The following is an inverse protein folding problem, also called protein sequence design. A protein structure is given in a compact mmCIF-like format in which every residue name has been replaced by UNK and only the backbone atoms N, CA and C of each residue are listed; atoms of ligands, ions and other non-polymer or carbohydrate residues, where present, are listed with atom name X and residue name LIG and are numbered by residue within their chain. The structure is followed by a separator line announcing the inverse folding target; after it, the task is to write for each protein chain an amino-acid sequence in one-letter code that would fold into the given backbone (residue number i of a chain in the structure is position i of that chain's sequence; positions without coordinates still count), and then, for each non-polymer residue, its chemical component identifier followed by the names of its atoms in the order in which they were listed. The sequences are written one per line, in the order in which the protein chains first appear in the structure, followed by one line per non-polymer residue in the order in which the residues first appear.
data_IF_565601460753
#
_entry.id   IF_565601460753
#
_cell.length_a   1.000
_cell.length_b   1.000
_cell.length_c   1.000
_cell.angle_alpha   90.00
_cell.angle_beta   90.00
_cell.angle_gamma   90.00
#
_symmetry.space_group_name_H-M   'P 1'
#
loop_
_entity.id
_entity.type
_entity.pdbx_description
1 polymer ?
#
# COMPACT_ATOMS: atom_id res chain seq x y z
N UNK A 1 12.98 -5.87 -36.73
CA UNK A 1 12.60 -5.63 -35.40
C UNK A 1 11.55 -4.70 -34.96
N UNK A 2 11.57 -3.62 -35.09
CA UNK A 2 10.65 -2.34 -35.57
C UNK A 2 9.30 -3.32 -35.78
N UNK A 3 9.23 -3.73 -36.84
CA UNK A 3 7.91 -4.43 -37.78
C UNK A 3 7.01 -5.32 -36.61
N UNK A 4 8.38 -6.24 -36.11
CA UNK A 4 8.09 -7.24 -34.72
C UNK A 4 7.86 -6.66 -33.78
N UNK A 5 7.79 -5.53 -33.43
CA UNK A 5 7.17 -4.64 -31.84
C UNK A 5 6.12 -4.01 -32.63
N UNK A 6 5.67 -3.87 -33.47
CA UNK A 6 4.67 -2.54 -33.84
C UNK A 6 3.52 -4.06 -33.88
N UNK A 7 3.93 -5.37 -34.47
CA UNK A 7 2.66 -6.93 -34.79
C UNK A 7 2.99 -7.46 -33.01
N UNK A 8 3.40 -6.88 -32.54
CA UNK A 8 3.45 -7.60 -31.01
C UNK A 8 2.52 -6.58 -30.13
N UNK A 9 2.16 -5.21 -30.73
CA UNK A 9 1.28 -4.54 -29.48
C UNK A 9 -0.02 -4.15 -30.21
N UNK A 10 -0.25 -4.82 -31.55
CA UNK A 10 -1.43 -4.61 -32.06
C UNK A 10 -2.20 -6.49 -31.52
N UNK A 11 -0.64 -7.64 -31.23
CA UNK A 11 -1.60 -8.70 -30.81
C UNK A 11 -1.75 -8.87 -29.94
N UNK A 12 -1.24 -7.74 -28.85
CA UNK A 12 -0.92 -7.41 -27.27
C UNK A 12 -2.57 -6.83 -27.38
N UNK A 13 -3.16 -5.97 -27.41
CA UNK A 13 -4.42 -5.75 -27.87
C UNK A 13 -5.39 -6.37 -27.94
N UNK A 14 -5.05 -6.97 -29.40
CA UNK A 14 -6.39 -7.97 -29.56
C UNK A 14 -6.43 -9.21 -28.24
N UNK A 15 -5.29 -9.73 -27.51
CA UNK A 15 -4.81 -10.74 -26.43
C UNK A 15 -5.91 -9.77 -25.31
N UNK A 16 -5.79 -8.86 -25.12
CA UNK A 16 -5.41 -7.62 -23.91
C UNK A 16 -7.33 -7.78 -23.94
N UNK A 17 -8.16 -7.45 -24.85
CA UNK A 17 -9.19 -7.46 -24.91
C UNK A 17 -10.12 -8.71 -24.51
N UNK A 18 -9.33 -9.71 -25.03
CA UNK A 18 -9.94 -11.19 -24.42
C UNK A 18 -9.98 -11.93 -23.13
N UNK A 19 -9.23 -11.82 -23.09
CA UNK A 19 -8.33 -12.39 -21.34
C UNK A 19 -7.79 -11.67 -20.69
N UNK A 20 -8.05 -10.81 -20.48
CA UNK A 20 -7.21 -9.72 -19.39
C UNK A 20 -6.17 -10.41 -18.76
N UNK A 21 -4.89 -10.30 -18.89
CA UNK A 21 -4.59 -11.04 -18.82
C UNK A 21 -2.75 -9.95 -18.57
N UNK A 22 -1.69 -10.14 -16.80
CA UNK A 22 -1.03 -9.33 -16.61
C UNK A 22 -0.22 -8.70 -18.15
N UNK A 23 0.12 -6.98 -18.22
CA UNK A 23 0.54 -6.86 -19.24
C UNK A 23 2.09 -7.56 -19.62
N UNK A 24 2.65 -7.59 -18.88
CA UNK A 24 4.14 -8.38 -19.40
C UNK A 24 4.09 -9.93 -19.32
N UNK A 25 3.42 -10.75 -19.33
CA UNK A 25 2.44 -12.28 -19.78
C UNK A 25 2.33 -11.80 -20.85
N UNK A 26 1.21 -11.01 -21.18
CA UNK A 26 0.49 -10.49 -22.54
C UNK A 26 1.75 -10.26 -23.88
N UNK A 27 2.50 -8.97 -23.29
CA UNK A 27 3.52 -8.62 -23.86
C UNK A 27 4.59 -9.86 -24.49
N UNK A 28 4.83 -10.65 -23.47
CA UNK A 28 5.46 -11.86 -24.03
C UNK A 28 4.85 -12.72 -24.86
N UNK A 29 4.11 -12.98 -24.72
CA UNK A 29 2.98 -13.88 -25.69
C UNK A 29 2.75 -13.40 -27.09
N UNK A 30 2.67 -12.27 -27.01
CA UNK A 30 2.50 -11.65 -28.19
C UNK A 30 3.29 -11.14 -28.92
N UNK A 31 4.41 -11.11 -28.28
CA UNK A 31 5.84 -10.86 -29.12
C UNK A 31 6.75 -12.26 -29.11
N UNK A 32 6.57 -12.96 -29.04
CA UNK A 32 6.85 -14.48 -29.77
C UNK A 32 5.92 -15.28 -30.55
N UNK A 33 4.98 -14.65 -31.02
CA UNK A 33 3.87 -14.84 -32.00
C UNK A 33 4.43 -13.93 -33.31
N UNK A 34 4.29 -12.71 -32.87
CA UNK A 34 5.02 -11.82 -33.87
C UNK A 34 6.31 -12.03 -34.37
N UNK A 35 7.16 -13.01 -33.75
CA UNK A 35 8.50 -12.96 -34.14
C UNK A 35 8.39 -14.63 -34.58
N UNK A 36 7.83 -15.40 -34.55
CA UNK A 36 7.08 -16.26 -35.36
C UNK A 36 6.62 -16.32 -36.51
N UNK A 37 5.41 -15.12 -37.00
CA UNK A 37 4.87 -14.87 -37.88
C UNK A 37 5.76 -13.97 -38.75
N UNK A 38 7.03 -13.27 -38.14
CA UNK A 38 7.99 -12.55 -38.98
C UNK A 38 8.75 -13.55 -39.43
N UNK A 39 9.29 -14.47 -38.70
CA UNK A 39 9.93 -15.45 -39.35
C UNK A 39 9.62 -16.36 -40.20
N UNK A 40 8.40 -17.11 -40.04
CA UNK A 40 7.49 -17.47 -41.38
C UNK A 40 7.18 -16.66 -42.96
N UNK A 41 6.98 -15.53 -42.71
CA UNK A 41 6.93 -14.20 -43.82
C UNK A 41 8.37 -13.96 -44.37
N UNK A 42 9.76 -14.03 -43.86
CA UNK A 42 10.90 -13.51 -44.21
C UNK A 42 11.06 -15.03 -45.12
N UNK A 43 10.90 -16.17 -44.28
CA UNK A 43 11.60 -17.49 -45.23
C UNK A 43 10.57 -17.52 -45.82
N UNK A 44 9.75 -17.05 -46.21
CA UNK A 44 8.62 -17.41 -47.22
C UNK A 44 9.19 -16.40 -48.86
N UNK A 45 9.34 -15.39 -48.25
CA UNK A 45 10.05 -14.17 -49.35
C UNK A 45 11.32 -14.70 -49.61
N UNK A 46 12.02 -14.80 -48.94
CA UNK A 46 13.48 -14.77 -49.70
C UNK A 46 13.71 -16.41 -49.75
N UNK A 47 13.35 -17.13 -49.78
CA UNK A 47 13.69 -19.07 -50.05
C UNK A 47 14.90 -19.22 -48.94
N UNK A 48 15.09 -18.19 -48.21
CA UNK A 48 16.89 -18.54 -47.17
C UNK A 48 16.20 -19.02 -46.13
N UNK A 49 16.31 -20.62 -45.57
CA UNK A 49 16.01 -21.18 -44.71
C UNK A 49 17.49 -20.37 -43.40
N UNK A 50 16.53 -19.31 -42.55
CA UNK A 50 18.46 -18.68 -41.37
C UNK A 50 17.52 -18.62 -39.82
N UNK A 51 17.77 -19.70 -39.50
CA UNK A 51 17.34 -20.03 -38.02
C UNK A 51 17.85 -18.89 -36.91
N UNK A 52 18.66 -18.73 -37.48
CA UNK A 52 19.93 -17.29 -36.47
C UNK A 52 18.78 -16.06 -36.21
N UNK A 53 18.05 -15.71 -36.95
CA UNK A 53 17.29 -14.75 -36.76
C UNK A 53 16.01 -14.29 -35.59
N UNK A 54 16.09 -16.14 -35.37
CA UNK A 54 14.36 -16.27 -34.63
C UNK A 54 15.16 -16.10 -32.99
N UNK A 55 16.53 -16.87 -32.95
CA UNK A 55 17.45 -16.45 -31.28
C UNK A 55 17.80 -14.93 -31.41
N UNK A 56 18.03 -13.97 -31.55
CA UNK A 56 18.21 -12.67 -32.50
C UNK A 56 17.66 -12.05 -31.66
N UNK A 57 16.32 -12.57 -31.41
CA UNK A 57 15.35 -11.63 -31.21
C UNK A 57 14.78 -12.28 -29.68
N UNK A 58 15.32 -13.56 -29.40
CA UNK A 58 15.38 -13.67 -27.84
C UNK A 58 16.17 -12.59 -27.17
N UNK A 59 17.35 -12.53 -27.65
CA UNK A 59 18.08 -11.63 -26.41
C UNK A 59 17.15 -10.44 -25.75
N UNK A 60 16.45 -9.37 -26.86
CA UNK A 60 16.03 -8.51 -25.99
C UNK A 60 14.35 -8.94 -24.96
N UNK A 61 13.53 -10.25 -25.51
CA UNK A 61 12.99 -10.52 -24.12
C UNK A 61 14.02 -10.97 -23.23
N UNK A 62 15.14 -12.18 -22.99
CA UNK A 62 15.98 -12.48 -21.97
C UNK A 62 16.57 -11.13 -21.41
N UNK A 63 16.48 -10.17 -21.84
CA UNK A 63 17.33 -8.96 -21.33
C UNK A 63 15.83 -8.11 -20.41
N UNK A 64 14.80 -7.98 -21.08
CA UNK A 64 13.84 -7.65 -20.37
C UNK A 64 13.26 -8.16 -19.34
N UNK A 65 13.50 -9.69 -19.22
CA UNK A 65 12.93 -10.53 -18.25
C UNK A 65 14.15 -10.39 -17.06
N UNK A 66 15.51 -10.49 -17.79
CA UNK A 66 16.36 -9.91 -16.87
C UNK A 66 15.98 -8.58 -15.77
N UNK A 67 15.84 -7.67 -16.78
CA UNK A 67 14.97 -6.39 -15.71
C UNK A 67 14.24 -6.33 -14.82
N UNK A 68 13.35 -7.03 -15.44
CA UNK A 68 11.78 -7.34 -14.61
C UNK A 68 12.31 -8.04 -13.04
N UNK A 69 13.04 -9.07 -13.42
CA UNK A 69 13.89 -10.12 -12.26
C UNK A 69 14.88 -9.37 -11.27
N UNK A 70 15.68 -8.21 -11.88
CA UNK A 70 16.31 -7.37 -11.10
C UNK A 70 15.42 -6.11 -10.02
N UNK A 71 14.42 -5.89 -11.00
CA UNK A 71 13.68 -4.92 -10.61
C UNK A 71 12.99 -5.40 -8.95
N UNK A 72 12.14 -6.48 -9.23
CA UNK A 72 11.57 -7.28 -7.93
C UNK A 72 12.40 -7.79 -7.13
N UNK A 73 13.56 -8.18 -6.74
CA UNK A 73 14.25 -8.53 -6.26
C UNK A 73 14.72 -7.12 -5.87
N UNK A 74 15.31 -5.97 -5.94
CA UNK A 74 15.66 -5.26 -5.53
C UNK A 74 14.27 -4.37 -4.79
N UNK A 75 13.07 -4.60 -5.06
CA UNK A 75 12.16 -3.94 -4.42
C UNK A 75 12.02 -4.54 -3.26
N UNK A 76 11.94 -6.10 -3.32
CA UNK A 76 12.17 -6.97 -1.75
C UNK A 76 13.26 -6.69 -0.86
N UNK A 77 14.59 -6.13 -1.30
CA UNK A 77 15.79 -5.87 -0.83
C UNK A 77 15.60 -4.70 -0.33
N UNK A 78 14.70 -3.77 -0.63
CA UNK A 78 14.83 -2.07 -0.31
C UNK A 78 14.15 -1.92 1.45
N UNK A 79 13.10 -3.35 0.97
CA UNK A 79 11.91 -3.27 2.04
C UNK A 79 12.85 -3.90 3.15
N UNK A 80 13.11 -4.77 2.91
CA UNK A 80 14.32 -5.84 3.78
C UNK A 80 14.91 -4.63 4.94
N UNK A 81 15.90 -3.63 4.08
CA UNK A 81 16.81 -2.78 4.76
C UNK A 81 15.65 -1.79 4.64
N UNK A 82 14.70 -1.20 4.37
CA UNK A 82 14.14 -0.49 5.42
C UNK A 82 13.80 -0.46 6.82
N UNK A 83 13.42 -2.25 7.12
CA UNK A 83 12.82 -2.95 8.55
C UNK A 83 14.17 -2.98 9.03
N UNK A 84 14.77 -3.15 9.00
CA UNK A 84 16.18 -3.39 9.57
C UNK A 84 16.91 -2.18 9.97
N UNK A 85 16.71 -1.02 9.63
CA UNK A 85 17.01 0.35 9.42
C UNK A 85 15.94 0.45 10.27
N UNK A 86 14.55 0.96 10.36
CA UNK A 86 13.63 1.04 11.32
C UNK A 86 13.80 0.75 12.72
N UNK A 87 13.89 -0.69 12.59
CA UNK A 87 14.16 -1.46 13.85
C UNK A 87 15.40 -1.02 14.78
N UNK A 88 16.71 -0.15 14.22
CA UNK A 88 17.80 -0.11 14.39
C UNK A 88 17.58 1.21 14.83
N UNK A 89 16.96 2.11 14.12
CA UNK A 89 16.48 3.89 14.31
C UNK A 89 15.51 4.15 15.81
N UNK A 90 15.02 2.74 15.97
CA UNK A 90 14.00 3.17 16.94
C UNK A 90 15.20 3.88 18.66
N UNK A 91 15.58 4.83 18.26
CA UNK A 91 16.16 5.98 18.93
C UNK A 91 15.34 6.30 20.00
N UNK A 92 15.41 5.62 21.17
CA UNK A 92 14.75 6.16 22.25
C UNK A 92 15.57 7.71 22.47
N UNK A 93 15.12 8.89 21.83
CA UNK A 93 15.57 10.25 22.13
C UNK A 93 14.85 10.56 23.30
N UNK A 94 15.43 10.70 24.54
CA UNK A 94 15.55 11.64 25.24
C UNK A 94 15.38 12.50 24.85
N UNK A 95 13.62 13.01 24.82
CA UNK A 95 13.65 14.87 24.51
C UNK A 95 12.59 15.76 25.35
N UNK A 96 13.31 17.13 25.40
CA UNK A 96 12.42 17.78 26.70
C UNK A 96 11.24 18.43 25.48
N UNK A 97 10.21 18.44 25.97
CA UNK A 97 8.93 18.90 25.58
C UNK A 97 7.95 19.52 26.72
N UNK A 98 8.36 20.83 26.38
CA UNK A 98 7.60 21.90 27.16
C UNK A 98 8.09 22.17 28.52
N UNK A 99 9.70 20.93 28.58
CA UNK A 99 10.25 20.81 30.53
C UNK A 99 10.26 19.96 30.70
N UNK A 100 9.26 18.62 30.16
CA UNK A 100 9.33 17.11 30.75
C UNK A 100 10.10 16.25 29.36
N UNK A 101 10.78 15.64 30.08
CA UNK A 101 11.98 14.22 29.45
C UNK A 101 10.89 13.20 28.72
N UNK A 102 10.66 13.31 27.94
CA UNK A 102 9.96 12.62 27.24
C UNK A 102 11.14 11.03 26.21
N UNK A 103 10.95 9.72 26.27
CA UNK A 103 11.45 8.73 25.39
C UNK A 103 10.52 8.58 24.42
N UNK A 104 11.16 8.42 23.27
CA UNK A 104 10.63 9.00 22.18
C UNK A 104 10.50 7.93 20.96
N UNK A 105 10.11 7.19 20.34
CA UNK A 105 10.09 6.62 18.83
C UNK A 105 10.18 7.49 17.77
N UNK A 106 11.32 7.53 16.87
CA UNK A 106 11.49 8.69 15.84
C UNK A 106 11.96 8.26 14.96
N UNK A 107 10.83 8.37 13.89
CA UNK A 107 11.15 8.11 12.55
C UNK A 107 11.57 9.31 11.13
N UNK A 108 12.41 9.20 10.57
CA UNK A 108 13.00 10.77 10.00
C UNK A 108 12.60 10.08 8.49
N UNK A 109 11.56 10.26 7.81
CA UNK A 109 10.80 10.24 6.53
C UNK A 109 11.08 10.94 5.50
N UNK A 110 11.24 10.16 4.53
CA UNK A 110 11.35 11.14 3.08
C UNK A 110 10.34 10.36 2.08
N UNK A 111 9.10 11.18 1.08
CA UNK A 111 8.28 10.81 0.79
C UNK A 111 7.96 11.61 -0.37
N UNK A 112 7.36 10.68 -1.66
CA UNK A 112 7.05 11.61 -2.54
C UNK A 112 5.54 11.90 -2.80
N UNK A 113 4.72 12.71 -2.89
CA UNK A 113 3.46 12.58 -3.74
C UNK A 113 2.56 12.24 -4.70
N UNK A 114 1.59 12.46 -5.67
CA UNK A 114 1.05 12.02 -6.58
C UNK A 114 1.05 12.92 -7.33
N UNK A 115 1.91 14.42 -7.50
CA UNK A 115 2.18 15.06 -8.07
C UNK A 115 3.92 15.35 -8.06
N UNK A 116 4.50 14.56 -7.25
CA UNK A 116 6.08 14.50 -7.22
C UNK A 116 6.90 15.38 -6.79
N UNK A 117 6.18 16.21 -5.37
CA UNK A 117 6.85 17.08 -4.43
C UNK A 117 6.78 15.95 -3.22
N UNK A 118 8.14 16.26 -3.08
CA UNK A 118 8.99 15.72 -2.18
C UNK A 118 8.71 16.38 -0.63
N UNK A 119 8.37 15.65 0.37
CA UNK A 119 8.08 16.25 1.84
C UNK A 119 9.35 15.43 2.64
N UNK A 120 9.62 15.78 3.71
CA UNK A 120 10.81 15.04 4.73
C UNK A 120 10.28 15.37 5.99
N UNK A 121 9.85 15.04 6.88
CA UNK A 121 9.52 14.98 8.81
C UNK A 121 10.09 13.81 9.70
N UNK A 122 9.56 14.50 10.85
CA UNK A 122 10.24 13.30 12.09
C UNK A 122 8.91 13.18 12.60
N UNK A 123 8.64 11.78 12.13
CA UNK A 123 7.27 11.07 12.82
C UNK A 123 7.83 10.63 14.29
N UNK A 124 6.92 11.17 15.55
CA UNK A 124 7.63 11.01 16.75
C UNK A 124 6.50 10.43 17.28
N UNK A 125 6.47 9.31 18.20
CA UNK A 125 5.58 8.95 18.94
C UNK A 125 6.26 8.93 20.63
N UNK A 126 5.45 9.18 21.32
CA UNK A 126 5.70 9.01 23.34
C UNK A 126 5.62 7.79 23.56
N UNK A 127 7.24 6.80 23.56
CA UNK A 127 6.60 5.80 24.11
C UNK A 127 5.27 5.33 25.41
N UNK A 128 4.96 6.07 26.10
CA UNK A 128 4.45 6.30 27.13
C UNK A 128 2.95 6.05 26.58
N UNK A 129 2.88 6.85 25.63
CA UNK A 129 1.48 6.46 24.58
C UNK A 129 1.33 5.06 24.03
N UNK A 130 2.76 4.80 23.69
CA UNK A 130 2.70 3.13 22.87
C UNK A 130 2.25 2.02 23.99
N UNK A 131 3.08 2.43 24.79
CA UNK A 131 3.00 1.62 26.18
C UNK A 131 1.23 1.34 26.93
N UNK A 132 0.66 2.27 26.84
CA UNK A 132 -0.47 2.53 27.28
C UNK A 132 -1.74 2.00 25.92
N UNK A 133 -1.62 2.59 24.91
CA UNK A 133 -1.90 1.87 23.80
C UNK A 133 -2.06 0.38 22.77
N UNK A 134 -0.52 -0.02 23.45
CA UNK A 134 -0.44 -1.73 23.50
C UNK A 134 -0.79 -2.08 24.30
N UNK A 135 -1.35 -1.66 25.61
CA UNK A 135 -2.01 -2.33 27.05
C UNK A 135 -3.89 -2.11 26.85
N UNK A 136 -4.29 -1.17 26.20
CA UNK A 136 -5.77 -0.92 25.93
C UNK A 136 -6.10 -2.37 24.68
N UNK A 137 -4.99 -2.47 23.76
CA UNK A 137 -4.93 -2.73 22.58
C UNK A 137 -5.31 -4.78 23.18
N UNK A 138 -4.50 -4.97 23.71
CA UNK A 138 -4.49 -6.39 24.42
C UNK A 138 -5.61 -6.71 25.25
N UNK A 139 -6.09 -5.75 25.77
CA UNK A 139 -7.42 -5.81 26.80
C UNK A 139 -8.39 -5.84 26.11
N UNK A 140 -8.19 -5.17 24.91
CA UNK A 140 -9.90 -4.82 23.94
C UNK A 140 -10.77 -5.75 23.85
N UNK A 141 -11.79 -5.76 24.02
CA UNK A 141 -13.32 -7.16 23.89
C UNK A 141 -14.09 -6.40 22.68
N UNK A 142 -14.70 -7.11 22.07
CA UNK A 142 -15.77 -7.11 21.09
C UNK A 142 -16.38 -8.10 21.06
N UNK A 143 -17.68 -7.90 21.65
CA UNK A 143 -18.92 -8.72 21.57
C UNK A 143 -19.08 -9.89 20.49
N UNK A 144 -18.93 -11.24 20.40
CA UNK A 144 -19.37 -12.10 19.08
C UNK A 144 -20.80 -11.77 18.76
N UNK A 145 -21.74 -11.30 18.99
CA UNK A 145 -23.31 -10.29 19.12
C UNK A 145 -22.98 -8.79 17.92
N UNK A 146 -21.90 -8.18 18.16
CA UNK A 146 -21.67 -7.21 17.08
C UNK A 146 -21.89 -7.66 15.69
N UNK A 147 -23.00 -6.73 15.18
CA UNK A 147 -23.18 -6.68 13.88
C UNK A 147 -22.38 -6.56 12.85
N UNK A 148 -21.71 -5.38 12.84
CA UNK A 148 -20.49 -4.41 12.45
C UNK A 148 -19.38 -4.34 13.17
N UNK A 149 -18.69 -5.82 13.39
CA UNK A 149 -17.02 -6.20 14.08
C UNK A 149 -16.29 -4.82 13.93
N UNK A 150 -16.33 -5.15 12.62
CA UNK A 150 -14.73 -4.45 12.39
C UNK A 150 -15.14 -3.11 12.56
N UNK A 151 -16.69 -1.96 12.45
CA UNK A 151 -17.03 -1.12 12.42
C UNK A 151 -16.68 -0.51 14.53
N UNK A 152 -16.67 -1.71 14.66
CA UNK A 152 -16.78 -1.36 16.30
C UNK A 152 -15.44 -1.55 16.76
N UNK A 153 -14.78 -2.52 16.54
CA UNK A 153 -13.31 -2.40 16.86
C UNK A 153 -12.35 -1.32 15.95
N UNK A 154 -12.96 -0.39 14.75
CA UNK A 154 -11.90 0.16 14.63
C UNK A 154 -12.02 1.51 15.25
N UNK A 155 -13.27 1.73 15.68
CA UNK A 155 -14.13 2.91 16.47
C UNK A 155 -13.26 2.94 17.85
N UNK A 156 -13.35 1.50 18.49
CA UNK A 156 -12.65 1.35 19.95
C UNK A 156 -10.97 2.25 19.52
N UNK A 157 -10.14 1.18 18.69
CA UNK A 157 -8.76 1.45 18.43
C UNK A 157 -8.70 3.40 17.96
N UNK A 158 -9.16 3.80 17.29
CA UNK A 158 -8.79 5.29 16.65
C UNK A 158 -9.46 5.83 17.87
N UNK A 159 -10.65 6.21 19.12
CA UNK A 159 -10.92 6.71 20.08
C UNK A 159 -9.53 6.23 20.87
N UNK A 160 -8.96 5.48 21.32
CA UNK A 160 -7.93 5.12 21.97
C UNK A 160 -6.79 6.60 21.83
N UNK A 161 -6.40 6.23 20.61
CA UNK A 161 -5.42 6.73 20.19
C UNK A 161 -5.58 8.25 19.09
N UNK A 162 -6.57 8.95 19.51
CA UNK A 162 -6.86 10.26 18.18
C UNK A 162 -5.98 10.99 19.36
N UNK A 163 -5.95 11.35 20.35
CA UNK A 163 -5.51 12.43 21.49
C UNK A 163 -3.93 11.95 21.38
N UNK A 164 -3.32 10.91 21.19
CA UNK A 164 -1.90 10.29 21.71
C UNK A 164 -0.67 10.60 20.25
N UNK A 165 -1.28 10.79 19.04
CA UNK A 165 -0.80 11.38 17.82
C UNK A 165 -0.34 12.72 18.09
N UNK A 166 -0.56 13.02 19.45
CA UNK A 166 -0.12 15.29 18.94
C UNK A 166 0.80 15.24 18.23
N UNK A 167 2.10 14.86 18.26
CA UNK A 167 3.80 15.31 17.41
C UNK A 167 3.42 14.86 16.05
N UNK A 168 2.92 13.89 15.65
CA UNK A 168 2.25 13.38 14.34
C UNK A 168 1.33 14.43 13.87
N UNK A 169 0.73 14.54 14.50
CA UNK A 169 -0.14 15.92 14.33
C UNK A 169 0.47 17.11 14.36
N UNK A 170 1.25 17.36 14.69
CA UNK A 170 2.01 18.85 14.79
C UNK A 170 3.43 18.94 13.25
N UNK A 171 3.86 17.83 13.36
CA UNK A 171 4.70 17.68 12.17
C UNK A 171 3.86 17.35 10.61
N UNK A 172 2.73 16.66 10.65
CA UNK A 172 1.85 17.17 9.64
C UNK A 172 0.99 18.39 9.27
N UNK A 173 0.66 19.39 10.22
CA UNK A 173 0.07 20.46 10.29
C UNK A 173 1.55 21.61 10.04
N UNK A 174 2.85 21.06 10.24
CA UNK A 174 4.06 22.31 9.93
C UNK A 174 4.24 21.94 8.42
N UNK A 175 4.32 20.69 8.21
CA UNK A 175 4.02 20.23 6.39
C UNK A 175 3.10 21.03 6.00
N UNK A 176 1.62 21.17 6.06
CA UNK A 176 1.02 22.04 5.73
C UNK A 176 0.52 23.08 5.75
N UNK A 177 1.32 24.24 6.16
CA UNK A 177 1.53 25.57 6.70
C UNK A 177 2.59 25.79 5.39
N UNK A 178 3.44 25.14 5.79
CA UNK A 178 5.44 25.68 4.96
C UNK A 178 4.92 25.26 3.47
N UNK A 179 4.17 24.13 2.98
CA UNK A 179 4.19 24.22 1.55
C UNK A 179 2.75 24.41 1.27
N UNK A 180 1.88 25.37 2.07
CA UNK A 180 0.49 26.20 1.75
C UNK A 180 -0.12 24.94 1.17
N UNK A 181 -0.49 23.88 1.42
CA UNK A 181 -0.97 22.74 1.35
C UNK A 181 -3.07 23.18 1.48
N UNK A 182 -3.38 22.93 0.32
CA UNK A 182 -4.85 23.07 -0.02
C UNK A 182 -5.48 21.95 0.56
N UNK A 183 -7.03 21.96 1.22
CA UNK A 183 -7.74 20.40 1.42
C UNK A 183 -7.29 19.35 0.90
N UNK A 184 -7.30 19.55 0.02
CA UNK A 184 -6.81 17.81 -1.21
C UNK A 184 -5.78 17.65 -1.09
N UNK A 185 -4.68 18.58 -1.66
CA UNK A 185 -3.91 18.26 -1.25
C UNK A 185 -3.02 17.97 -0.13
N UNK A 186 -3.30 18.63 1.11
CA UNK A 186 -2.78 17.66 2.44
C UNK A 186 -3.70 16.60 2.38
N UNK A 187 -4.74 16.53 2.20
CA UNK A 187 -4.79 14.89 1.96
C UNK A 187 -4.22 13.94 1.42
N UNK A 188 -3.91 14.30 0.07
CA UNK A 188 -2.88 13.55 -0.96
C UNK A 188 -1.72 13.24 0.05
N UNK A 189 -0.76 14.18 0.84
CA UNK A 189 0.48 14.72 1.32
C UNK A 189 0.57 13.20 2.20
N UNK A 190 -0.79 13.08 3.14
CA UNK A 190 -1.02 12.13 4.27
C UNK A 190 -0.88 11.24 4.08
N UNK A 191 -1.98 10.70 2.67
CA UNK A 191 -2.31 9.44 2.44
C UNK A 191 -0.78 8.71 1.61
N UNK A 192 -0.31 9.78 0.83
CA UNK A 192 1.37 9.41 0.30
C UNK A 192 2.05 8.79 1.36
N UNK A 193 2.43 9.65 2.44
CA UNK A 193 3.12 9.39 3.31
C UNK A 193 2.84 7.74 3.88
N UNK A 194 1.82 7.27 3.96
CA UNK A 194 1.29 6.04 4.92
C UNK A 194 1.68 5.14 3.47
N UNK A 195 0.99 5.35 2.59
CA UNK A 195 1.43 4.79 0.93
C UNK A 195 3.11 4.34 0.95
N UNK A 196 3.78 5.26 1.25
CA UNK A 196 5.60 5.24 1.20
C UNK A 196 5.83 4.13 2.12
N UNK A 197 5.33 3.65 2.99
CA UNK A 197 6.01 2.81 4.16
C UNK A 197 5.85 1.45 3.50
N UNK A 198 6.32 1.01 3.67
CA UNK A 198 6.37 -0.85 3.26
C UNK A 198 5.45 -1.76 3.81
N UNK A 199 4.45 -2.41 2.94
CA UNK A 199 3.63 -3.20 3.67
C UNK A 199 4.04 -4.55 5.01
N UNK A 200 3.76 -4.77 5.62
CA UNK A 200 4.14 -5.81 6.80
C UNK A 200 2.42 -6.38 7.36
N UNK A 201 2.47 -7.32 7.04
CA UNK A 201 1.75 -8.58 7.64
C UNK A 201 1.58 -8.42 9.15
N UNK A 202 0.34 -7.92 9.59
CA UNK A 202 -0.01 -8.27 10.71
C UNK A 202 -1.00 -9.25 11.22
N UNK A 203 -0.34 -10.34 12.36
CA UNK A 203 -0.95 -11.73 12.56
C UNK A 203 -1.55 -11.19 13.92
N UNK A 204 -2.52 -12.20 13.83
CA UNK A 204 -3.10 -12.54 15.83
C UNK A 204 -2.34 -13.25 16.22
N UNK A 205 -1.36 -14.25 15.67
CA UNK A 205 -0.72 -15.24 15.91
C UNK A 205 0.33 -15.12 15.85
N UNK A 206 1.46 -16.15 16.59
CA UNK A 206 3.10 -15.50 15.53
C UNK A 206 3.46 -15.82 13.95
N UNK A 207 4.32 -14.82 13.74
CA UNK A 207 4.56 -14.95 12.78
C UNK A 207 5.51 -16.45 12.64
N UNK A 208 4.83 -17.21 11.75
CA UNK A 208 5.34 -18.60 11.17
C UNK A 208 5.97 -18.71 10.08
N UNK A 209 6.30 -19.67 10.07
CA UNK A 209 7.18 -20.02 8.76
C UNK A 209 7.06 -19.52 7.07
N UNK A 210 7.42 -18.71 6.32
CA UNK A 210 6.74 -18.45 5.18
C UNK A 210 6.12 -19.65 4.66
N UNK A 211 6.92 -20.97 4.74
CA UNK A 211 6.25 -22.28 3.67
C UNK A 211 4.98 -22.80 4.36
N UNK A 212 4.45 -22.54 5.80
CA UNK A 212 3.11 -22.59 5.63
C UNK A 212 1.99 -21.92 5.35
N UNK A 213 2.27 -20.58 4.59
CA UNK A 213 1.18 -19.58 4.32
C UNK A 213 0.58 -19.94 2.84
N UNK A 214 -0.58 -19.51 2.70
CA UNK A 214 -0.45 -19.87 0.81
C UNK A 214 0.23 -18.68 -0.20
N UNK A 215 0.77 -18.68 -0.79
CA UNK A 215 1.64 -18.47 -1.97
C UNK A 215 1.99 -17.23 -2.36
N UNK A 216 1.27 -16.34 -2.31
CA UNK A 216 0.75 -15.02 -2.12
C UNK A 216 1.44 -14.33 -0.70
N UNK A 217 1.46 -14.70 0.11
CA UNK A 217 2.11 -14.61 1.49
C UNK A 217 3.55 -14.91 1.49
N UNK A 218 3.80 -16.52 1.49
CA UNK A 218 5.23 -16.88 1.25
C UNK A 218 5.96 -16.38 0.44
N UNK A 219 5.57 -16.19 -0.90
CA UNK A 219 6.42 -15.19 -1.76
C UNK A 219 6.92 -13.98 -1.73
N UNK A 220 6.27 -13.24 -0.49
CA UNK A 220 7.05 -12.07 -0.01
C UNK A 220 7.08 -12.20 1.22
N UNK A 221 7.23 -12.79 2.00
CA UNK A 221 7.83 -13.55 3.17
C UNK A 221 8.94 -14.20 2.59
N UNK A 222 9.16 -14.82 1.90
CA UNK A 222 10.75 -15.49 1.51
C UNK A 222 11.46 -14.47 1.27
N UNK A 223 11.40 -13.73 0.59
CA UNK A 223 11.66 -12.25 0.41
C UNK A 223 12.14 -11.35 1.58
N UNK A 224 11.51 -11.32 2.02
CA UNK A 224 11.37 -10.25 3.40
C UNK A 224 10.70 -10.80 4.79
N UNK A 225 11.34 -11.93 5.85
CA UNK A 225 11.02 -12.06 7.01
C UNK A 225 10.05 -11.54 7.61
N UNK A 226 11.49 -10.37 7.57
CA UNK A 226 11.04 -9.28 8.40
C UNK A 226 9.81 -8.61 8.35
N UNK A 227 9.52 -8.48 7.05
CA UNK A 227 7.54 -7.84 6.69
C UNK A 227 6.52 -8.70 7.39
N UNK A 228 7.01 -8.67 8.74
CA UNK A 228 5.78 -9.34 9.49
C UNK A 228 5.54 -9.10 11.08
N UNK A 229 4.64 -8.99 12.15
CA UNK A 229 4.30 -8.63 12.87
C UNK A 229 3.37 -9.73 13.71
N UNK A 230 3.56 -10.79 14.42
CA UNK A 230 2.67 -11.51 15.13
C UNK A 230 2.28 -11.20 16.14
N UNK A 231 1.22 -12.03 17.27
CA UNK A 231 0.53 -11.57 18.87
C UNK A 231 0.26 -10.24 18.57
N UNK A 232 -0.70 -10.02 17.07
CA UNK A 232 -1.83 -8.90 17.52
C UNK A 232 -2.98 -8.72 17.12
N UNK A 233 -3.50 -8.79 18.48
CA UNK A 233 -4.96 -9.28 18.69
C UNK A 233 -5.84 -8.88 17.36
N UNK A 234 -6.97 -9.45 16.92
CA UNK A 234 -7.47 -9.15 15.83
C UNK A 234 -6.86 -9.21 14.10
N UNK A 235 -5.69 -9.21 14.40
CA UNK A 235 -4.91 -9.07 13.01
C UNK A 235 -4.28 -7.53 13.13
N UNK A 236 -4.53 -6.56 13.96
CA UNK A 236 -4.15 -5.39 13.11
C UNK A 236 -3.48 -4.95 14.56
N UNK A 237 -2.60 -3.68 14.22
CA UNK A 237 -2.53 -2.58 15.18
C UNK A 237 -2.79 -1.56 15.30
N UNK A 238 -2.99 -0.47 16.61
CA UNK A 238 -3.48 0.72 16.64
C UNK A 238 -2.81 1.77 15.97
N UNK A 239 -2.97 2.74 15.63
CA UNK A 239 -2.36 4.12 14.86
C UNK A 239 -1.09 3.77 15.66
N UNK A 240 -0.92 4.24 17.07
CA UNK A 240 -0.11 4.48 17.95
C UNK A 240 1.21 3.80 17.56
N UNK A 241 0.84 2.13 17.60
CA UNK A 241 1.60 0.74 17.66
C UNK A 241 2.31 1.02 16.25
N UNK A 242 1.46 1.46 15.04
CA UNK A 242 2.31 1.28 13.68
C UNK A 242 2.87 2.55 13.61
N UNK A 243 2.60 3.79 14.07
CA UNK A 243 3.44 5.07 14.25
C UNK A 243 4.91 4.49 14.88
N UNK A 244 5.29 3.57 15.64
CA UNK A 244 6.19 3.44 16.46
C UNK A 244 7.35 2.48 15.84
N UNK A 245 6.73 1.21 14.90
CA UNK A 245 7.35 0.13 14.09
C UNK A 245 7.30 0.39 12.86
N UNK A 246 6.24 1.23 12.29
CA UNK A 246 6.05 1.20 10.70
C UNK A 246 5.50 -0.59 9.88
N UNK A 247 5.08 -1.44 10.72
CA UNK A 247 4.53 -2.55 10.20
C UNK A 247 3.39 -2.42 10.54
N UNK A 248 2.47 -2.16 9.24
CA UNK A 248 0.98 -2.17 8.92
C UNK A 248 0.87 -3.23 7.94
N UNK A 249 -0.02 -3.63 7.59
CA UNK A 249 -1.46 -4.19 6.66
C UNK A 249 -2.61 -3.20 6.23
N UNK A 250 -3.12 -3.49 5.62
CA UNK A 250 -4.28 -3.00 4.57
C UNK A 250 -5.37 -2.17 6.13
N UNK A 251 -5.85 -3.04 6.66
CA UNK A 251 -6.32 -2.25 8.15
C UNK A 251 -5.55 -1.75 9.11
N UNK A 252 -4.53 -2.09 9.52
CA UNK A 252 -3.60 -0.98 10.14
C UNK A 252 -3.45 0.41 9.65
N UNK A 253 -3.32 0.79 8.35
CA UNK A 253 -2.63 1.89 7.37
C UNK A 253 -4.06 2.60 7.13
N UNK A 254 -5.28 1.99 7.07
CA UNK A 254 -6.88 2.96 7.21
C UNK A 254 -7.09 3.70 8.40
N UNK A 255 -6.94 2.40 9.39
CA UNK A 255 -7.40 3.13 10.51
C UNK A 255 -6.91 4.61 10.62
N UNK A 256 -4.89 4.42 10.94
CA UNK A 256 -4.02 5.38 11.24
C UNK A 256 -4.33 6.49 10.26
N UNK A 257 -5.15 6.46 8.47
CA UNK A 257 -5.08 7.41 7.84
C UNK A 257 -6.68 7.85 8.17
N UNK A 258 -7.58 7.48 8.89
CA UNK A 258 -9.18 7.37 9.23
C UNK A 258 -8.07 8.50 10.55
N UNK A 259 -7.15 8.16 11.20
CA UNK A 259 -7.62 9.00 12.71
C UNK A 259 -6.82 10.27 12.35
N UNK A 260 -5.84 10.40 11.98
CA UNK A 260 -5.38 11.67 11.19
C UNK A 260 -5.69 12.43 10.54
N UNK A 261 -6.79 11.81 9.32
CA UNK A 261 -7.69 13.02 8.29
C UNK A 261 -9.07 13.11 9.07
N UNK A 262 -9.63 12.00 10.33
CA UNK A 262 -10.47 13.05 11.08
C UNK A 262 -10.09 13.44 11.91
N UNK A 263 -8.80 14.20 13.17
CA UNK A 263 -8.00 14.70 13.53
C UNK A 263 -8.25 16.07 12.92
N UNK A 264 -7.99 16.37 11.72
CA UNK A 264 -7.81 17.46 10.74
C UNK A 264 -9.21 17.70 9.83
N UNK A 265 -10.37 17.43 10.48
CA UNK A 265 -11.67 17.51 10.46
C UNK A 265 -12.41 17.03 8.87
N UNK A 266 -11.49 16.47 8.38
CA UNK A 266 -12.05 15.45 6.97
C UNK A 266 -13.45 14.76 7.24
N UNK A 267 -14.15 14.10 6.19
CA UNK A 267 -15.64 13.32 6.26
C UNK A 267 -14.63 12.15 5.55
N UNK A 268 -14.49 11.14 6.48
CA UNK A 268 -13.70 10.08 5.84
C UNK A 268 -14.65 8.96 6.53
N UNK A 269 -14.51 7.64 5.77
CA UNK A 269 -14.79 6.18 6.25
C UNK A 269 -14.31 5.37 5.75
N UNK A 270 -13.99 4.31 6.80
CA UNK A 270 -13.15 3.06 6.23
C UNK A 270 -14.34 1.71 5.67
N UNK A 271 -13.75 1.53 4.49
CA UNK A 271 -14.75 0.50 3.79
C UNK A 271 -13.98 -0.76 3.52
N UNK A 272 -14.72 -1.75 4.17
CA UNK A 272 -13.58 -3.26 4.04
C UNK A 272 -14.97 -4.10 2.80
N UNK A 273 -14.18 -5.14 2.24
CA UNK A 273 -14.46 -6.13 1.58
C UNK A 273 -14.20 -7.40 1.91
N UNK A 274 -14.97 -8.06 2.02
CA UNK A 274 -15.14 -9.76 2.58
C UNK A 274 -14.12 -10.25 1.08
N UNK A 275 -14.63 -10.34 0.25
CA UNK A 275 -14.62 -10.52 -1.17
C UNK A 275 -13.26 -10.46 -1.48
N UNK A 276 -12.49 -9.75 -1.19
CA UNK A 276 -11.13 -8.89 -1.25
C UNK A 276 -10.10 -9.35 0.15
N UNK A 277 -11.03 -9.44 0.86
CA UNK A 277 -9.91 -9.67 2.09
C UNK A 277 -9.11 -8.28 2.33
N UNK A 278 -9.81 -7.12 2.41
CA UNK A 278 -8.80 -5.90 2.42
C UNK A 278 -9.74 -4.76 2.77
N UNK A 279 -9.03 -3.67 3.17
CA UNK A 279 -9.49 -2.05 3.71
C UNK A 279 -9.25 -1.04 2.91
N UNK A 280 -9.99 -0.24 2.52
CA UNK A 280 -9.60 0.78 1.97
C UNK A 280 -10.05 2.23 2.46
N UNK A 281 -9.73 3.52 2.43
CA UNK A 281 -10.44 4.59 2.91
C UNK A 281 -11.41 5.33 1.59
N UNK A 282 -12.23 5.99 1.86
CA UNK A 282 -13.64 6.70 1.55
C UNK A 282 -13.18 7.58 2.21
N UNK A 283 -13.12 9.14 1.13
CA UNK A 283 -13.28 10.40 1.68
C UNK A 283 -14.23 11.17 0.76
N UNK A 284 -15.33 11.91 1.30
CA UNK A 284 -16.37 13.05 0.94
C UNK A 284 -15.27 14.34 0.98
N UNK A 285 -14.56 14.47 -0.30
CA UNK A 285 -14.11 15.47 -1.15
C UNK A 285 -14.47 15.64 -2.58
N UNK A 286 -14.48 17.09 -3.32
CA UNK A 286 -14.73 17.14 -4.37
C UNK A 286 -13.79 15.98 -5.37
N UNK A 287 -14.06 15.01 -6.04
CA UNK A 287 -12.98 14.32 -6.78
C UNK A 287 -13.71 13.51 -8.08
N UNK A 288 -12.63 12.90 -8.67
CA UNK A 288 -13.01 11.76 -9.57
C UNK A 288 -12.81 10.88 -9.34
N UNK A 289 -12.89 9.69 -10.62
CA UNK A 289 -12.88 8.11 -10.23
C UNK A 289 -14.23 7.45 -9.19
N UNK A 290 -13.93 6.02 -8.77
CA UNK A 290 -14.72 5.38 -7.99
C UNK A 290 -14.63 5.55 -6.82
N UNK A 291 -16.65 5.81 -5.56
CA UNK A 291 -17.26 5.93 -5.50
C UNK A 291 -17.92 5.39 -4.66
N UNK A 292 -18.39 5.08 -3.28
CA UNK A 292 -19.80 4.58 -2.84
C UNK A 292 -20.88 5.84 -1.66
N UNK A 293 -21.72 5.55 -2.11
CA UNK A 293 -22.67 6.63 -1.53
C UNK A 293 -22.78 5.55 -0.01
N UNK A 294 -22.95 6.71 0.64
CA UNK A 294 -23.48 6.34 2.18
C UNK A 294 -23.86 7.57 2.62
N UNK A 295 -25.12 7.54 3.62
CA UNK A 295 -25.84 8.41 4.05
C UNK A 295 -26.02 9.78 3.42
N UNK A 296 -26.23 9.17 2.07
CA UNK A 296 -26.52 10.39 1.50
C UNK A 296 -25.33 11.25 1.07
N UNK A 297 -24.26 10.98 1.37
CA UNK A 297 -22.77 11.65 1.05
C UNK A 297 -21.70 10.43 -0.33
N UNK A 298 -21.28 11.10 -0.74
CA UNK A 298 -20.23 10.38 -2.10
C UNK A 298 -18.53 10.18 -1.37
N UNK A 299 -18.06 8.96 -1.10
CA UNK A 299 -16.76 8.69 -0.60
C UNK A 299 -16.03 8.30 -1.60
N UNK A 300 -15.32 8.92 -2.41
CA UNK A 300 -14.21 8.68 -2.89
C UNK A 300 -13.17 7.77 -2.57
N UNK A 301 -13.40 6.69 -3.46
CA UNK A 301 -12.74 5.54 -2.77
C UNK A 301 -10.37 5.21 -3.05
N UNK A 302 -10.32 4.73 -1.96
CA UNK A 302 -8.89 5.36 -2.05
C UNK A 302 -7.94 4.06 -1.57
N UNK A 303 -7.43 3.24 -2.31
CA UNK A 303 -6.30 2.02 -1.99
C UNK A 303 -5.01 3.05 -1.37
N UNK A 304 -4.96 2.21 0.36
CA UNK A 304 -3.87 2.93 1.06
C UNK A 304 -3.04 2.16 1.03
N UNK A 305 -2.68 1.11 0.59
CA UNK A 305 -1.48 -0.15 0.75
C UNK A 305 -0.63 -0.14 -0.22
N UNK A 306 -0.82 0.40 -1.69
CA UNK A 306 0.11 0.31 -2.52
C UNK A 306 0.16 2.28 -2.83
N UNK A 307 1.90 2.40 -3.49
CA UNK A 307 2.11 3.77 -3.86
C UNK A 307 1.38 4.11 -4.67
N UNK A 308 1.10 5.14 -4.83
CA UNK A 308 0.59 5.78 -6.32
C UNK A 308 -1.07 5.83 -6.87
N UNK A 309 -1.37 5.01 -6.23
CA UNK A 309 -3.27 5.11 -5.61
C UNK A 309 -3.60 6.05 -5.03
N UNK A 310 -4.49 6.85 -6.72
CA UNK A 310 -4.84 8.56 -5.92
C UNK A 310 -6.21 8.49 -5.40
N UNK A 311 -6.83 9.28 -5.22
CA UNK A 311 -8.37 9.42 -4.54
C UNK A 311 -9.27 9.06 -6.06
N UNK A 312 -10.17 7.65 -5.55
CA UNK A 312 -11.17 7.27 -6.86
C UNK A 312 -10.39 6.41 -7.91
N UNK A 313 -9.00 5.95 -7.15
CA UNK A 313 -8.38 4.80 -7.83
C UNK A 313 -8.24 4.05 -6.85
N UNK A 314 -8.69 2.15 -7.63
CA UNK A 314 -8.42 1.19 -7.20
C UNK A 314 -7.75 0.15 -8.08
N UNK A 315 -7.07 -0.93 -7.67
CA UNK A 315 -6.73 -2.11 -8.69
C UNK A 315 -7.89 -2.44 -9.79
N UNK A 316 -7.11 -2.82 -10.60
CA UNK A 316 -8.22 -3.27 -11.75
C UNK A 316 -8.56 -5.05 -11.20
N UNK A 317 -8.01 -5.90 -10.08
CA UNK A 317 -8.67 -6.56 -9.46
C UNK A 317 -9.24 -6.40 -8.19
N UNK A 318 -9.64 -4.67 -7.77
CA UNK A 318 -9.99 -4.24 -6.80
C UNK A 318 -11.37 -3.23 -6.57
N UNK A 319 -11.38 -2.91 -8.37
CA UNK A 319 -12.54 -1.80 -8.33
C UNK A 319 -13.72 -2.17 -8.94
N UNK A 320 -14.41 -3.05 -8.73
CA UNK A 320 -15.81 -3.57 -8.38
C UNK A 320 -16.60 -2.58 -6.93
N UNK A 321 -17.07 -1.94 -7.13
CA UNK A 321 -17.51 -0.79 -6.36
C UNK A 321 -18.67 -1.80 -5.14
N UNK A 322 -19.45 -2.65 -5.68
CA UNK A 322 -20.78 -3.52 -4.88
C UNK A 322 -19.70 -4.54 -4.02
N UNK A 323 -18.75 -4.93 -3.93
CA UNK A 323 -17.84 -5.92 -3.16
C UNK A 323 -17.62 -5.02 -1.65
N UNK A 324 -17.79 -3.40 -1.67
CA UNK A 324 -17.33 -2.28 -0.78
C UNK A 324 -18.33 -2.03 -0.06
N UNK A 325 -18.13 -2.31 1.31
CA UNK A 325 -19.21 -1.56 2.33
C UNK A 325 -18.56 -0.78 3.47
N UNK A 326 -19.27 0.46 3.70
CA UNK A 326 -18.78 1.26 4.45
C UNK A 326 -18.94 0.53 6.01
N UNK A 327 -17.44 0.49 6.63
CA UNK A 327 -17.95 -0.32 8.33
C UNK A 327 -17.96 0.67 9.25
N UNK A 328 -17.39 2.23 9.09
CA UNK A 328 -16.82 3.03 9.70
C UNK A 328 -16.92 4.60 9.00
N UNK A 329 -17.93 5.46 9.73
CA UNK A 329 -17.27 6.37 9.14
C UNK A 329 -17.81 7.52 9.90
N UNK A 330 -16.69 8.87 9.96
CA UNK A 330 -16.94 9.82 11.14
C UNK A 330 -18.23 11.06 11.19
N UNK A 331 -18.94 10.98 10.65
CA UNK A 331 -19.93 12.31 9.99
C UNK A 331 -21.46 11.52 9.53
#
# INVERSE_FOLDING_TARGET
MILTLVVSCIIYSIIDTLINIPFYIGFIVSFLIANFLMTKIVTYTTKKKSNWRFLRNLIPILLLIGILVLRTSNEALEQKKFFEREEQQIAFKDSIIKGESFALASHTRKWVDYLGNTYEGELNVKMQDYYTSSKFHERLFIPDSETNFWGALYSKIYQEDEDKLSLIYEELDKLRVQNQLDKRTFAEMVVSCIQDIPYAFVFQDECLDSSIYEQSIQDILNQCPECCIGNKKFGIQTPVAFMTNLKGDCDTRTVIIFTILNHFGYDVAILNSTFYRHSILGINIPARGLHKRYNGKKYYLWETTNKYFKIGDLSSQLNNPHYWHVVLANK
#
